data_IF_411974343988
#
_entry.id   IF_411974343988
#
_cell.length_a   1.000
_cell.length_b   1.000
_cell.length_c   1.000
_cell.angle_alpha   90.00
_cell.angle_beta   90.00
_cell.angle_gamma   90.00
#
_symmetry.space_group_name_H-M   'P 1'
#
loop_
_entity.id
_entity.type
_entity.pdbx_description
1 polymer ?
#
# COMPACT_ATOMS: atom_id res chain seq x y z
N UNK A 1 -53.25 40.40 -36.46
CA UNK A 1 -51.64 40.76 -35.62
C UNK A 1 -52.43 40.10 -34.16
N UNK A 2 -51.88 39.38 -33.36
CA UNK A 2 -50.48 39.08 -33.40
C UNK A 2 -50.28 37.85 -32.89
N UNK A 3 -49.12 37.24 -33.25
CA UNK A 3 -48.27 35.80 -33.35
C UNK A 3 -47.53 36.53 -31.57
N UNK A 4 -48.24 35.62 -30.71
CA UNK A 4 -46.81 35.65 -29.50
C UNK A 4 -46.00 34.46 -29.66
N UNK A 5 -45.00 34.71 -29.85
CA UNK A 5 -43.83 33.84 -29.98
C UNK A 5 -43.48 33.32 -28.39
N UNK A 6 -43.64 32.25 -27.75
CA UNK A 6 -42.87 31.12 -26.65
C UNK A 6 -41.45 31.45 -26.98
N UNK A 7 -40.48 32.44 -26.33
CA UNK A 7 -39.41 32.02 -26.69
C UNK A 7 -39.16 31.06 -25.51
N UNK A 8 -38.29 29.73 -26.08
CA UNK A 8 -38.24 28.44 -24.86
C UNK A 8 -36.60 28.78 -24.47
N UNK A 9 -36.39 29.34 -23.49
CA UNK A 9 -35.42 29.83 -22.84
C UNK A 9 -34.52 27.93 -22.77
N UNK A 10 -33.49 27.83 -23.57
CA UNK A 10 -32.93 26.99 -23.56
C UNK A 10 -31.73 26.91 -22.30
N UNK A 11 -32.05 26.24 -21.31
CA UNK A 11 -30.93 26.84 -20.05
C UNK A 11 -29.95 25.70 -20.44
N UNK A 12 -29.32 25.42 -21.38
CA UNK A 12 -27.46 24.80 -21.31
C UNK A 12 -27.54 24.80 -20.18
N UNK A 13 -26.97 24.35 -19.26
CA UNK A 13 -26.14 24.55 -18.31
C UNK A 13 -24.32 24.38 -19.06
N UNK A 14 -23.71 25.80 -18.81
CA UNK A 14 -22.56 25.79 -19.55
C UNK A 14 -21.77 25.45 -18.75
N UNK A 15 -21.13 23.79 -18.83
CA UNK A 15 -19.88 24.07 -18.29
C UNK A 15 -18.93 24.22 -19.44
N UNK A 16 -18.17 25.00 -18.47
CA UNK A 16 -17.01 25.70 -19.37
C UNK A 16 -16.27 24.88 -18.71
N UNK A 17 -15.32 24.03 -19.44
CA UNK A 17 -14.18 24.01 -18.55
C UNK A 17 -12.99 24.98 -18.99
N UNK A 18 -12.70 26.08 -18.01
CA UNK A 18 -12.19 26.80 -17.92
C UNK A 18 -10.46 26.89 -17.83
N UNK A 19 -10.15 27.55 -18.46
CA UNK A 19 -8.27 27.40 -18.58
C UNK A 19 -7.82 27.47 -17.25
N UNK A 20 -8.74 28.10 -16.16
CA UNK A 20 -8.49 27.27 -14.59
C UNK A 20 -8.25 25.87 -14.17
N UNK A 21 -9.37 25.15 -14.91
CA UNK A 21 -9.60 23.65 -14.32
C UNK A 21 -8.46 22.61 -15.35
N UNK A 22 -7.74 23.51 -16.44
CA UNK A 22 -6.82 22.56 -17.32
C UNK A 22 -5.96 22.85 -16.40
N UNK A 23 -5.43 24.34 -16.05
CA UNK A 23 -4.32 24.20 -14.88
C UNK A 23 -4.21 23.70 -13.58
N UNK A 24 -5.49 24.06 -12.91
CA UNK A 24 -5.20 22.55 -11.78
C UNK A 24 -5.01 21.33 -12.06
N UNK A 25 -5.50 20.66 -13.50
CA UNK A 25 -5.22 19.31 -13.97
C UNK A 25 -3.54 19.63 -13.92
N UNK A 26 -3.07 20.22 -14.73
CA UNK A 26 -1.87 20.81 -15.05
C UNK A 26 -0.67 20.40 -13.66
N UNK A 27 -1.56 20.91 -12.68
CA UNK A 27 -0.70 21.23 -11.01
C UNK A 27 -0.57 20.00 -10.40
N UNK A 28 -1.75 19.07 -10.30
CA UNK A 28 -1.67 17.55 -10.05
C UNK A 28 -0.64 17.26 -10.60
N UNK A 29 -0.40 17.02 -11.82
CA UNK A 29 0.51 16.17 -12.31
C UNK A 29 1.42 16.68 -12.19
N UNK A 30 2.21 18.06 -12.17
CA UNK A 30 3.39 18.13 -12.32
C UNK A 30 3.64 17.83 -11.12
N UNK A 31 2.83 18.23 -9.67
CA UNK A 31 3.30 17.60 -8.75
C UNK A 31 3.30 16.77 -8.11
N UNK A 32 3.03 15.56 -8.81
CA UNK A 32 2.76 13.88 -8.98
C UNK A 32 4.23 13.70 -9.21
N UNK A 33 4.70 14.34 -10.50
CA UNK A 33 6.11 14.43 -11.21
C UNK A 33 7.19 14.50 -10.26
N UNK A 34 7.09 15.22 -8.92
CA UNK A 34 7.90 15.85 -8.42
C UNK A 34 8.52 17.54 -9.08
N UNK A 35 7.65 18.14 -10.01
CA UNK A 35 8.40 19.72 -10.40
C UNK A 35 7.53 20.34 -9.70
N UNK A 36 8.84 20.83 -9.13
CA UNK A 36 8.52 21.45 -7.55
C UNK A 36 8.18 22.97 -8.55
N UNK A 37 9.10 23.53 -9.04
CA UNK A 37 8.85 25.13 -10.02
C UNK A 37 7.70 24.89 -10.56
N UNK A 38 7.41 24.45 -11.51
CA UNK A 38 6.23 24.14 -12.47
C UNK A 38 4.91 24.12 -11.41
N UNK A 39 4.87 23.39 -10.87
CA UNK A 39 3.43 23.04 -9.43
C UNK A 39 3.70 24.80 -8.74
N UNK A 40 4.51 25.47 -8.00
CA UNK A 40 4.53 26.40 -8.29
C UNK A 40 3.90 27.31 -8.63
N UNK A 41 4.70 27.46 -9.99
CA UNK A 41 3.71 28.77 -11.45
C UNK A 41 2.80 28.14 -11.89
N UNK A 42 1.88 27.07 -11.62
CA UNK A 42 0.71 27.02 -12.00
C UNK A 42 -0.09 26.93 -10.72
N UNK A 43 0.23 26.67 -9.45
CA UNK A 43 -0.76 27.29 -8.36
C UNK A 43 -0.65 28.77 -7.99
N UNK A 44 0.14 29.93 -8.64
CA UNK A 44 -0.21 31.00 -8.74
C UNK A 44 -1.11 31.22 -9.42
N UNK A 45 -1.33 30.73 -10.77
CA UNK A 45 -2.16 31.22 -11.53
C UNK A 45 -4.20 30.68 -10.80
N UNK A 46 -4.15 30.14 -10.24
CA UNK A 46 -5.14 29.67 -9.21
C UNK A 46 -5.66 30.29 -8.19
N UNK A 47 -5.08 31.49 -7.84
CA UNK A 47 -5.53 32.42 -6.57
C UNK A 47 -6.97 32.39 -6.36
N UNK A 48 -8.33 32.58 -7.28
CA UNK A 48 -9.58 32.27 -7.12
C UNK A 48 -10.07 30.94 -7.53
N UNK A 49 -9.33 30.20 -7.40
CA UNK A 49 -9.98 28.68 -7.68
C UNK A 49 -10.67 27.65 -6.43
N UNK A 50 -12.34 27.10 -6.43
CA UNK A 50 -12.65 27.21 -5.74
C UNK A 50 -12.22 26.58 -4.62
N UNK A 51 -11.36 25.33 -4.70
CA UNK A 51 -10.33 24.24 -4.03
C UNK A 51 -9.32 24.65 -3.99
N UNK A 52 -9.18 25.66 -2.69
CA UNK A 52 -8.05 26.54 -2.36
C UNK A 52 -6.91 24.97 -1.13
N UNK A 53 -7.53 24.57 -0.97
CA UNK A 53 -6.67 23.46 -0.03
C UNK A 53 -5.64 22.52 -1.22
N UNK A 54 -6.43 22.04 -1.96
CA UNK A 54 -5.81 21.12 -2.78
C UNK A 54 -4.95 21.69 -3.88
N UNK A 55 -5.13 23.02 -4.32
CA UNK A 55 -3.82 24.15 -4.95
C UNK A 55 -2.61 23.44 -3.54
N UNK A 56 -2.86 24.26 -2.36
CA UNK A 56 -1.99 24.36 -1.01
C UNK A 56 -1.67 23.01 -1.05
N UNK A 57 -2.38 21.92 -1.11
CA UNK A 57 -1.54 20.60 -0.94
C UNK A 57 -0.80 20.17 -2.47
N UNK A 58 -0.85 20.45 -3.79
CA UNK A 58 -0.16 20.32 -4.83
C UNK A 58 1.12 21.36 -4.93
N UNK A 59 1.21 21.83 -4.44
CA UNK A 59 2.27 23.10 -4.19
C UNK A 59 3.02 22.30 -3.68
N UNK A 60 2.97 21.91 -1.80
CA UNK A 60 3.34 21.46 -1.07
C UNK A 60 3.81 20.09 -1.55
N UNK A 61 3.12 19.07 -1.84
CA UNK A 61 3.40 17.69 -2.12
C UNK A 61 5.15 17.75 -2.82
N UNK A 62 5.46 17.72 -3.85
CA UNK A 62 6.87 17.79 -4.70
C UNK A 62 7.78 18.42 -3.74
N UNK A 63 8.06 18.82 -2.69
CA UNK A 63 8.95 19.13 -1.48
C UNK A 63 7.80 18.93 -0.37
N UNK A 64 7.78 17.82 0.04
CA UNK A 64 6.93 17.22 1.27
C UNK A 64 8.21 17.02 2.55
N UNK A 65 9.11 16.04 1.06
CA UNK A 65 10.11 15.62 1.83
C UNK A 65 11.20 16.34 2.39
N UNK A 66 11.54 17.49 2.03
CA UNK A 66 12.07 18.27 2.71
C UNK A 66 11.33 19.91 3.18
N UNK A 67 9.86 19.70 3.59
CA UNK A 67 9.05 21.05 3.56
C UNK A 67 9.28 21.28 5.62
N UNK A 68 9.91 21.92 6.42
CA UNK A 68 9.91 22.20 7.59
C UNK A 68 8.46 21.83 8.04
N UNK A 69 8.58 20.82 9.35
CA UNK A 69 7.72 20.62 9.93
C UNK A 69 6.19 21.63 10.56
N UNK A 70 6.82 22.95 10.97
CA UNK A 70 6.07 23.80 11.41
C UNK A 70 4.89 24.62 9.91
N UNK A 71 5.16 24.24 8.47
CA UNK A 71 4.58 24.83 7.36
C UNK A 71 3.45 23.55 7.27
N UNK A 72 3.80 22.15 7.71
CA UNK A 72 3.33 20.76 7.73
C UNK A 72 1.79 20.99 8.22
N UNK A 73 2.35 21.44 9.87
CA UNK A 73 1.58 21.75 10.83
C UNK A 73 0.54 22.70 10.41
N UNK A 74 1.32 23.87 10.04
CA UNK A 74 0.32 25.44 9.33
C UNK A 74 -0.57 24.41 8.27
N UNK A 75 -0.74 23.58 7.45
CA UNK A 75 -1.62 22.98 6.66
C UNK A 75 -2.42 22.37 7.00
N UNK A 76 -2.22 20.86 8.04
CA UNK A 76 -3.06 20.85 8.51
C UNK A 76 -4.04 21.26 9.78
N UNK A 77 -3.65 21.93 10.45
CA UNK A 77 -4.33 22.85 11.43
C UNK A 77 -5.44 23.61 10.47
N UNK A 78 -5.11 24.40 9.29
CA UNK A 78 -6.05 25.35 8.45
C UNK A 78 -6.93 24.42 7.92
N UNK A 79 -6.45 23.17 7.44
CA UNK A 79 -7.46 22.26 6.87
C UNK A 79 -7.85 21.54 7.25
N UNK A 80 -8.12 21.65 8.75
CA UNK A 80 -8.81 20.35 9.68
C UNK A 80 -10.08 19.74 9.37
N UNK A 81 -10.24 18.64 9.86
CA UNK A 81 -11.61 17.70 9.54
C UNK A 81 -11.63 17.52 7.52
N UNK A 82 -10.56 18.15 7.08
CA UNK A 82 -11.15 18.12 5.77
C UNK A 82 -10.18 16.68 5.45
N UNK A 83 -10.70 16.06 4.21
CA UNK A 83 -9.66 14.98 3.41
C UNK A 83 -8.69 15.24 3.04
N UNK A 84 -8.58 16.35 2.39
CA UNK A 84 -6.91 16.79 1.50
C UNK A 84 -6.01 17.05 3.03
N UNK A 85 -6.22 17.25 3.98
CA UNK A 85 -5.76 17.10 5.17
C UNK A 85 -5.50 15.85 5.88
N UNK A 86 -6.32 14.97 6.09
CA UNK A 86 -6.27 13.58 6.42
C UNK A 86 -5.14 12.57 5.12
N UNK A 87 -5.44 13.19 3.72
CA UNK A 87 -4.31 13.03 3.20
C UNK A 87 -2.88 12.79 3.04
N UNK A 88 -2.93 14.57 3.58
CA UNK A 88 -1.45 14.92 3.75
C UNK A 88 -0.55 14.15 4.68
N UNK A 89 -1.25 14.25 5.85
CA UNK A 89 -1.47 13.42 7.37
C UNK A 89 -0.72 12.34 7.06
N UNK A 90 -1.61 11.33 5.88
CA UNK A 90 -1.13 10.17 5.45
C UNK A 90 0.55 9.95 4.55
N UNK A 91 0.45 10.78 4.14
CA UNK A 91 1.66 10.86 2.94
C UNK A 91 2.88 11.39 4.08
N UNK A 92 2.90 12.19 5.06
CA UNK A 92 3.87 12.82 6.08
C UNK A 92 3.71 11.67 6.88
N UNK A 93 2.86 11.02 7.47
CA UNK A 93 3.18 9.82 8.44
C UNK A 93 4.14 9.06 7.69
N UNK A 94 3.75 8.53 5.99
CA UNK A 94 4.60 8.05 5.80
C UNK A 94 6.23 8.39 5.24
N UNK A 95 6.29 9.32 5.54
CA UNK A 95 8.15 9.86 5.45
C UNK A 95 8.74 9.67 7.06
N UNK A 96 7.65 10.42 7.91
CA UNK A 96 7.68 10.06 9.17
C UNK A 96 8.38 8.77 9.74
N UNK A 97 7.43 7.57 9.38
CA UNK A 97 8.04 6.46 9.15
C UNK A 97 9.15 5.93 8.68
N UNK A 98 9.45 6.08 7.94
CA UNK A 98 10.56 5.80 6.99
C UNK A 98 11.73 6.48 7.46
N UNK A 99 11.32 7.38 8.11
CA UNK A 99 12.60 8.44 8.94
C UNK A 99 12.92 7.77 10.55
N UNK A 100 11.88 6.61 11.07
CA UNK A 100 11.82 7.05 12.07
C UNK A 100 11.75 7.74 13.55
N UNK A 101 11.33 8.88 12.52
CA UNK A 101 11.06 10.15 13.71
C UNK A 101 9.26 9.42 14.41
N UNK A 102 9.75 8.91 15.88
CA UNK A 102 8.62 8.01 16.32
C UNK A 102 7.76 9.51 17.12
N UNK A 103 8.53 10.47 17.55
CA UNK A 103 8.14 11.90 17.88
C UNK A 103 7.33 12.49 17.80
N UNK A 104 7.27 12.71 15.97
CA UNK A 104 6.11 13.33 15.51
C UNK A 104 4.99 12.53 14.92
N UNK A 105 5.65 11.15 14.59
CA UNK A 105 4.95 10.27 14.06
C UNK A 105 3.88 9.40 14.80
N UNK A 106 4.00 9.78 16.20
CA UNK A 106 2.96 9.20 17.16
C UNK A 106 2.29 10.17 17.93
N UNK A 107 2.74 11.94 17.72
CA UNK A 107 1.61 13.00 17.87
C UNK A 107 0.67 13.03 16.74
N UNK A 108 1.16 12.70 15.18
CA UNK A 108 0.40 12.66 14.05
C UNK A 108 -0.34 11.25 13.95
N UNK A 109 0.17 10.10 14.45
CA UNK A 109 -0.66 9.13 13.60
C UNK A 109 -2.51 9.15 14.42
N UNK A 110 -2.13 9.58 15.77
CA UNK A 110 -3.84 9.10 16.40
C UNK A 110 -5.00 10.32 15.80
N UNK A 111 -4.51 11.16 14.62
CA UNK A 111 -5.14 12.12 13.70
C UNK A 111 -5.31 11.71 12.42
N UNK A 112 -5.01 10.76 11.99
CA UNK A 112 -5.56 10.26 11.03
C UNK A 112 -6.60 9.74 10.71
N UNK A 113 -7.75 9.84 10.50
CA UNK A 113 -8.79 9.81 10.64
C UNK A 113 -9.06 8.82 9.25
N UNK A 114 -9.10 8.38 8.50
CA UNK A 114 -9.45 7.20 7.35
C UNK A 114 -8.52 5.91 7.85
N UNK A 115 -7.17 6.55 8.54
CA UNK A 115 -6.73 5.34 9.32
C UNK A 115 -6.80 3.58 7.98
N UNK A 116 -6.81 3.86 6.82
CA UNK A 116 -6.78 2.87 5.62
C UNK A 116 -4.81 2.59 5.16
N UNK A 117 -4.18 3.19 5.46
CA UNK A 117 -3.14 2.71 4.95
C UNK A 117 -2.46 2.17 6.18
N UNK A 118 -2.20 0.96 5.04
CA UNK A 118 -1.44 -0.46 6.02
C UNK A 118 -0.10 -0.37 6.16
N UNK A 119 0.60 0.37 5.30
CA UNK A 119 2.56 0.91 5.63
C UNK A 119 2.08 2.11 6.82
N UNK A 120 1.49 2.56 7.24
CA UNK A 120 1.34 3.48 8.32
C UNK A 120 1.16 2.76 9.23
N UNK A 121 -0.13 1.86 9.17
CA UNK A 121 -0.10 0.92 10.48
C UNK A 121 0.98 -0.22 11.22
N UNK A 122 1.73 -0.40 9.91
CA UNK A 122 3.32 -0.98 10.16
C UNK A 122 4.11 -0.20 11.13
N UNK A 123 4.52 0.81 10.33
CA UNK A 123 5.28 2.17 11.20
C UNK A 123 5.03 2.57 12.50
N UNK A 124 3.31 1.93 12.59
CA UNK A 124 2.90 2.43 14.50
C UNK A 124 3.39 1.17 15.10
N UNK A 125 3.12 -0.05 14.48
CA UNK A 125 3.73 -1.25 15.64
C UNK A 125 5.05 -1.25 15.69
N UNK A 126 5.46 -0.61 14.61
CA UNK A 126 7.42 0.00 14.79
C UNK A 126 8.03 0.60 15.94
N UNK A 127 7.10 1.60 15.76
CA UNK A 127 7.18 2.77 16.72
C UNK A 127 6.76 2.20 18.10
N UNK A 128 6.16 1.22 18.49
CA UNK A 128 5.48 0.99 20.04
C UNK A 128 6.69 -0.32 20.07
N UNK A 129 7.11 -1.18 18.71
CA UNK A 129 7.90 -1.97 19.56
C UNK A 129 9.16 -1.34 19.59
N UNK A 130 9.87 -0.18 19.03
CA UNK A 130 11.07 0.40 19.35
C UNK A 130 10.75 0.92 20.88
N UNK A 131 9.75 1.33 22.06
CA UNK A 131 9.71 0.90 23.05
C UNK A 131 9.66 -0.19 23.86
N UNK A 132 9.14 -1.12 23.00
CA UNK A 132 9.89 -2.16 24.04
C UNK A 132 8.10 -3.15 24.18
N UNK A 133 7.52 -2.54 23.69
CA UNK A 133 6.25 -3.46 23.74
C UNK A 133 5.86 -4.47 23.01
N UNK A 134 4.93 -5.55 23.35
CA UNK A 134 4.96 -6.62 22.56
C UNK A 134 3.48 -6.64 21.81
N UNK A 135 4.45 -6.28 20.75
CA UNK A 135 3.24 -6.29 19.10
C UNK A 135 3.14 -7.34 18.68
N UNK A 136 3.17 -8.62 18.43
CA UNK A 136 3.05 -9.85 18.53
C UNK A 136 1.61 -9.90 17.60
N UNK A 137 0.93 -9.98 18.80
CA UNK A 137 -0.71 -10.26 18.16
C UNK A 137 -1.03 -9.24 17.45
N UNK A 138 -0.70 -7.91 17.72
CA UNK A 138 -1.15 -6.90 16.88
C UNK A 138 -1.00 -6.99 15.28
N UNK A 139 0.38 -7.24 15.51
CA UNK A 139 1.33 -7.51 14.05
C UNK A 139 0.48 -8.92 13.26
N UNK A 140 0.24 -10.01 14.07
CA UNK A 140 -0.83 -11.23 12.93
C UNK A 140 -1.88 -10.73 12.51
N UNK A 141 -2.44 -9.57 13.63
CA UNK A 141 -4.34 -9.53 13.51
C UNK A 141 -3.93 -8.26 12.28
N UNK A 142 -2.94 -7.51 11.80
CA UNK A 142 -2.82 -6.56 11.07
C UNK A 142 -2.43 -7.73 9.71
N UNK A 143 -1.62 -8.31 10.04
CA UNK A 143 -0.93 -9.14 8.08
C UNK A 143 -1.83 -10.05 8.31
N UNK A 144 -3.22 -10.85 8.81
CA UNK A 144 -4.25 -11.21 8.16
C UNK A 144 -4.44 -11.23 6.77
N UNK A 145 -4.68 -10.13 6.54
CA UNK A 145 -4.94 -9.80 4.60
C UNK A 145 -4.65 -8.16 4.54
N UNK A 146 -3.03 -8.26 4.10
CA UNK A 146 -2.87 -6.90 3.85
C UNK A 146 -3.48 -6.53 2.73
N UNK A 147 -4.09 -5.46 2.59
CA UNK A 147 -4.15 -5.00 0.96
C UNK A 147 -3.43 -4.63 0.59
N UNK A 148 -2.34 -3.72 1.04
CA UNK A 148 -1.10 -3.59 0.93
C UNK A 148 0.09 -3.92 1.88
N UNK A 149 1.25 -4.66 1.73
CA UNK A 149 2.52 -4.53 2.33
C UNK A 149 2.98 -2.84 2.40
N UNK A 150 4.00 -2.63 0.93
CA UNK A 150 4.75 -1.55 1.18
C UNK A 150 6.18 -2.06 1.74
N UNK A 151 7.28 -1.36 1.78
CA UNK A 151 8.61 -1.31 2.63
C UNK A 151 8.09 -1.47 4.32
N UNK A 152 6.92 -0.73 4.94
CA UNK A 152 6.87 -0.28 5.81
C UNK A 152 6.61 -2.12 6.94
N UNK A 153 5.62 -2.62 6.20
CA UNK A 153 5.57 -4.07 6.46
C UNK A 153 6.39 -4.98 6.28
N UNK A 154 7.16 -5.46 5.20
CA UNK A 154 8.38 -5.64 5.14
C UNK A 154 9.47 -5.96 5.80
N UNK A 155 9.71 -4.42 6.21
CA UNK A 155 10.69 -4.08 7.32
C UNK A 155 10.07 -5.15 8.83
N UNK A 156 8.83 -4.51 9.26
CA UNK A 156 8.03 -5.14 10.32
C UNK A 156 8.43 -7.02 10.33
N UNK A 157 7.79 -7.58 9.59
CA UNK A 157 8.16 -8.88 9.46
C UNK A 157 9.05 -8.98 9.78
N UNK A 158 10.30 -8.67 8.84
CA UNK A 158 11.83 -8.70 9.39
C UNK A 158 11.97 -8.99 10.53
N UNK A 159 12.17 -7.60 11.43
CA UNK A 159 12.17 -7.38 12.62
C UNK A 159 11.57 -8.54 13.41
N UNK A 160 10.17 -8.75 13.21
CA UNK A 160 9.06 -10.07 14.14
C UNK A 160 9.93 -11.16 14.06
N UNK A 161 10.33 -11.83 12.53
CA UNK A 161 11.42 -12.97 12.08
C UNK A 161 12.29 -12.77 13.10
N UNK A 162 13.72 -11.91 12.78
CA UNK A 162 14.82 -11.67 13.53
C UNK A 162 14.52 -11.71 15.34
N UNK A 163 13.85 -11.27 15.86
CA UNK A 163 13.44 -11.64 17.44
C UNK A 163 12.65 -12.45 17.33
N UNK A 164 12.42 -13.88 17.29
CA UNK A 164 11.87 -14.50 16.96
C UNK A 164 10.86 -14.41 17.39
N UNK A 165 9.92 -13.51 17.23
CA UNK A 165 7.86 -12.92 17.69
C UNK A 165 7.18 -14.14 16.48
N UNK A 166 7.81 -13.81 15.56
CA UNK A 166 7.24 -14.31 14.37
C UNK A 166 7.98 -16.12 14.03
N UNK A 167 7.19 -16.94 14.10
CA UNK A 167 7.72 -17.84 13.81
C UNK A 167 8.22 -18.27 11.99
N UNK A 168 8.41 -18.98 11.60
CA UNK A 168 8.55 -19.76 10.34
C UNK A 168 7.24 -19.65 9.62
N UNK A 169 5.76 -20.13 9.92
CA UNK A 169 4.43 -19.61 9.89
C UNK A 169 3.97 -19.21 9.67
N UNK A 170 4.40 -17.75 10.72
CA UNK A 170 4.12 -16.46 10.42
C UNK A 170 4.54 -16.23 8.88
N UNK A 171 6.07 -16.11 8.59
CA UNK A 171 6.92 -15.49 7.75
C UNK A 171 6.27 -16.18 6.08
N UNK A 172 6.05 -17.55 6.18
CA UNK A 172 5.67 -18.37 5.14
C UNK A 172 4.38 -17.94 4.65
N UNK A 173 3.67 -17.38 5.47
CA UNK A 173 1.78 -17.03 5.56
C UNK A 173 2.52 -16.01 4.72
N UNK A 174 3.12 -14.66 5.11
CA UNK A 174 2.78 -13.45 4.41
C UNK A 174 3.60 -13.88 2.96
N UNK A 175 4.43 -14.50 3.13
CA UNK A 175 4.83 -14.77 1.63
C UNK A 175 3.79 -15.40 0.07
N UNK A 176 3.41 -16.36 0.94
CA UNK A 176 1.64 -16.97 0.40
C UNK A 176 0.90 -15.52 -0.47
N UNK A 177 0.69 -15.30 0.96
CA UNK A 177 -0.18 -14.02 0.68
C UNK A 177 0.34 -12.74 -0.26
N UNK A 178 1.50 -12.70 -0.49
CA UNK A 178 1.65 -11.45 -1.39
C UNK A 178 2.24 -11.94 -2.59
N UNK A 179 2.31 -13.59 -2.79
CA UNK A 179 2.32 -14.32 -3.86
C UNK A 179 1.12 -14.22 -4.80
N UNK A 180 0.04 -14.62 -3.56
CA UNK A 180 -1.33 -14.32 -4.30
C UNK A 180 -1.71 -12.79 -4.23
N UNK A 181 -1.23 -11.74 -3.70
CA UNK A 181 -1.66 -10.64 -3.72
C UNK A 181 -1.29 -10.25 -5.21
N UNK A 182 -0.32 -10.51 -6.47
CA UNK A 182 0.36 -10.31 -7.09
C UNK A 182 1.83 -9.30 -7.06
N UNK A 183 2.00 -9.17 -5.71
CA UNK A 183 2.88 -8.28 -5.18
C UNK A 183 4.53 -9.43 -5.29
N UNK A 184 5.32 -9.92 -6.50
CA UNK A 184 5.96 -10.95 -6.24
C UNK A 184 7.45 -10.25 -5.64
N UNK A 185 7.25 -9.16 -5.82
CA UNK A 185 8.98 -8.26 -5.39
C UNK A 185 8.61 -8.07 -3.73
N UNK A 186 7.58 -7.97 -3.51
CA UNK A 186 7.39 -8.00 -1.85
C UNK A 186 7.62 -9.63 -1.49
N UNK A 187 6.94 -10.40 -2.08
CA UNK A 187 7.19 -12.22 -1.87
C UNK A 187 8.73 -12.40 -1.23
N UNK A 188 9.46 -11.93 -2.20
CA UNK A 188 10.80 -12.47 -2.30
C UNK A 188 11.67 -11.36 -1.59
N UNK A 189 11.12 -10.47 -0.78
CA UNK A 189 11.72 -9.81 -0.08
C UNK A 189 11.65 -10.40 1.37
N UNK A 190 10.26 -10.94 1.66
CA UNK A 190 10.03 -11.28 3.08
C UNK A 190 10.65 -12.97 3.19
N UNK A 191 10.69 -13.45 1.91
CA UNK A 191 11.45 -14.79 1.92
C UNK A 191 12.85 -14.56 1.81
N UNK A 192 13.87 -13.91 2.04
CA UNK A 192 14.61 -13.68 2.79
C UNK A 192 14.57 -14.05 4.38
N UNK A 193 13.45 -13.80 5.15
CA UNK A 193 13.74 -14.60 6.16
C UNK A 193 13.21 -16.19 6.49
N UNK A 194 13.16 -16.60 5.43
CA UNK A 194 12.83 -17.97 5.25
C UNK A 194 13.95 -18.78 4.79
N UNK A 195 13.85 -20.18 4.86
CA UNK A 195 15.21 -21.12 4.13
C UNK A 195 15.50 -21.34 2.85
N UNK A 196 14.65 -20.60 2.00
CA UNK A 196 14.76 -20.63 0.50
C UNK A 196 15.36 -19.45 -0.02
N UNK A 197 15.96 -19.76 -1.53
CA UNK A 197 16.35 -18.36 -2.40
C UNK A 197 15.62 -18.11 -3.14
N UNK A 198 15.97 -17.02 -3.72
CA UNK A 198 15.18 -16.22 -5.16
C UNK A 198 15.02 -17.24 -5.48
N UNK A 199 15.86 -17.86 -6.30
CA UNK A 199 16.00 -18.69 -7.66
C UNK A 199 14.76 -19.77 -7.13
N UNK A 200 14.54 -20.76 -6.59
CA UNK A 200 13.50 -21.40 -5.22
C UNK A 200 12.00 -21.20 -5.70
N UNK A 201 11.87 -19.51 -5.27
CA UNK A 201 10.71 -18.84 -4.80
C UNK A 201 10.21 -18.54 -6.26
N UNK A 202 11.03 -17.85 -6.88
CA UNK A 202 11.03 -17.80 -8.93
C UNK A 202 10.32 -18.85 -9.51
N UNK A 203 11.14 -19.52 -9.31
CA UNK A 203 10.34 -21.23 -10.05
C UNK A 203 9.29 -21.58 -9.79
N UNK A 204 8.42 -21.25 -7.84
CA UNK A 204 7.48 -21.67 -7.99
C UNK A 204 6.57 -20.64 -8.39
N UNK A 205 6.98 -19.40 -8.62
CA UNK A 205 6.05 -18.38 -8.87
C UNK A 205 5.83 -18.05 -10.71
N UNK A 206 7.19 -18.76 -11.20
CA UNK A 206 6.69 -18.78 -12.76
C UNK A 206 6.88 -19.49 -13.59
N UNK A 207 6.88 -20.94 -12.79
CA UNK A 207 7.03 -22.21 -13.47
C UNK A 207 6.31 -23.54 -12.59
N UNK A 208 5.00 -22.72 -12.08
CA UNK A 208 4.22 -23.91 -11.27
C UNK A 208 3.60 -25.26 -11.20
N UNK A 209 3.19 -25.57 -12.72
CA UNK A 209 3.13 -26.83 -13.42
C UNK A 209 4.84 -27.75 -12.71
N UNK A 210 5.84 -26.99 -13.47
CA UNK A 210 6.79 -27.66 -13.35
C UNK A 210 7.36 -28.26 -11.57
N UNK A 211 7.44 -27.13 -10.84
CA UNK A 211 7.19 -27.34 -9.51
C UNK A 211 6.33 -28.19 -9.18
N UNK A 212 4.69 -28.34 -9.32
CA UNK A 212 4.08 -29.32 -8.96
C UNK A 212 4.33 -30.91 -9.60
N UNK A 213 4.64 -30.63 -10.23
CA UNK A 213 5.25 -32.86 -10.92
C UNK A 213 5.97 -33.15 -10.19
N UNK A 214 6.63 -32.30 -9.52
CA UNK A 214 7.71 -32.49 -8.30
C UNK A 214 7.88 -33.18 -6.68
N UNK A 215 5.89 -32.18 -6.76
CA UNK A 215 4.97 -33.00 -5.59
C UNK A 215 5.36 -32.29 -4.31
N UNK A 216 5.32 -32.43 -2.93
CA UNK A 216 5.33 -31.83 -1.94
C UNK A 216 6.66 -32.66 -0.77
N UNK A 217 7.47 -33.75 -1.77
CA UNK A 217 7.83 -34.65 -0.54
C UNK A 217 9.35 -34.12 -1.01
N UNK A 218 9.51 -33.33 0.55
CA UNK A 218 11.13 -32.76 1.11
C UNK A 218 10.61 -32.07 2.71
N UNK A 219 11.55 -31.15 2.92
CA UNK A 219 11.40 -30.06 3.91
C UNK A 219 9.87 -29.80 3.95
N UNK A 220 10.28 -28.43 5.12
CA UNK A 220 9.25 -27.40 4.77
C UNK A 220 9.37 -26.66 3.55
N UNK A 221 10.16 -26.21 3.59
CA UNK A 221 10.55 -25.44 1.94
C UNK A 221 9.85 -25.50 0.85
N UNK A 222 10.01 -27.33 0.48
CA UNK A 222 9.53 -28.31 -0.20
C UNK A 222 8.23 -27.79 -0.40
N UNK A 223 7.50 -28.34 0.50
CA UNK A 223 5.70 -28.07 0.96
C UNK A 223 4.88 -26.51 0.20
N UNK A 224 5.90 -25.37 1.22
CA UNK A 224 6.05 -24.33 0.57
C UNK A 224 5.67 -23.34 -0.48
N UNK A 225 6.68 -24.32 -1.07
CA UNK A 225 7.11 -23.69 -2.72
C UNK A 225 6.06 -24.33 -3.30
N UNK A 226 5.43 -25.47 -2.95
CA UNK A 226 4.55 -26.55 -3.46
C UNK A 226 2.89 -25.83 -3.46
N UNK A 227 2.98 -25.27 -2.45
CA UNK A 227 1.73 -24.61 -1.85
C UNK A 227 1.52 -23.69 -2.73
N UNK A 228 2.86 -22.62 -2.59
CA UNK A 228 2.76 -21.67 -3.67
C UNK A 228 2.37 -21.51 -5.33
N UNK A 229 2.91 -22.58 -5.46
CA UNK A 229 2.83 -23.03 -7.24
C UNK A 229 1.06 -23.43 -7.13
N UNK A 230 0.76 -23.86 -6.54
CA UNK A 230 -0.64 -24.73 -6.63
C UNK A 230 -0.87 -23.58 -6.44
N UNK A 231 -1.29 -22.20 -5.99
CA UNK A 231 -2.03 -21.18 -6.03
C UNK A 231 -1.74 -20.31 -7.02
N UNK A 232 -0.43 -20.06 -7.80
CA UNK A 232 -0.30 -20.01 -9.01
C UNK A 232 -1.27 -20.70 -10.28
N UNK A 233 -0.88 -21.69 -9.75
CA UNK A 233 -1.68 -22.55 -11.32
C UNK A 233 -3.26 -22.90 -10.96
N UNK A 234 -3.68 -22.23 -9.79
CA UNK A 234 -4.81 -22.48 -9.53
C UNK A 234 -5.39 -21.48 -10.51
N UNK A 235 -5.19 -20.45 -10.71
CA UNK A 235 -5.51 -19.20 -11.20
C UNK A 235 -5.04 -19.61 -12.95
N UNK A 236 -4.63 -20.32 -13.39
CA UNK A 236 -4.63 -20.55 -14.90
C UNK A 236 -5.19 -21.95 -15.55
N UNK A 237 -5.21 -22.99 -14.45
CA UNK A 237 -5.65 -23.89 -14.47
C UNK A 237 -5.69 -24.85 -13.51
N UNK A 238 -7.15 -24.47 -13.02
CA UNK A 238 -8.11 -25.12 -12.03
C UNK A 238 -7.98 -26.61 -11.83
N UNK A 239 -8.58 -27.17 -13.11
CA UNK A 239 -8.53 -28.71 -12.49
C UNK A 239 -6.73 -29.58 -12.49
N UNK A 240 -6.09 -29.25 -13.06
CA UNK A 240 -4.86 -29.53 -12.75
C UNK A 240 -3.89 -29.18 -11.08
N UNK A 241 -4.08 -27.97 -10.90
CA UNK A 241 -4.11 -27.49 -9.44
C UNK A 241 -4.87 -28.37 -8.60
N UNK A 242 -5.90 -28.59 -8.51
CA UNK A 242 -6.94 -29.61 -7.70
C UNK A 242 -6.64 -30.89 -7.84
N UNK A 243 -6.28 -31.74 -8.91
CA UNK A 243 -5.44 -32.72 -9.38
C UNK A 243 -3.88 -33.07 -8.34
N UNK A 244 -3.12 -32.20 -8.43
CA UNK A 244 -1.88 -32.04 -7.82
C UNK A 244 -2.09 -31.88 -6.39
N UNK A 245 -2.89 -31.52 -5.58
CA UNK A 245 -3.33 -31.10 -4.43
C UNK A 245 -3.86 -32.73 -3.62
N UNK A 246 -4.78 -32.94 -4.69
CA UNK A 246 -5.00 -34.32 -4.05
C UNK A 246 -4.27 -35.55 -3.72
N UNK A 247 -3.62 -35.20 -5.13
CA UNK A 247 -2.56 -36.56 -4.98
C UNK A 247 -1.26 -36.29 -3.54
N UNK A 248 -0.95 -34.58 -3.59
CA UNK A 248 0.22 -33.94 -1.92
C UNK A 248 -0.66 -34.12 -0.33
N UNK A 249 -1.70 -34.24 -0.44
CA UNK A 249 -2.79 -33.91 0.39
C UNK A 249 -2.10 -34.78 2.16
N UNK A 250 -1.96 -35.66 1.70
CA UNK A 250 -1.34 -37.17 2.67
C UNK A 250 -0.14 -36.69 3.31
N UNK A 251 0.41 -35.40 2.58
CA UNK A 251 1.70 -35.13 2.65
C UNK A 251 2.00 -33.57 3.31
N UNK A 252 0.88 -32.98 3.30
CA UNK A 252 0.80 -31.47 4.10
C UNK A 252 0.46 -31.70 5.19
N UNK A 253 0.69 -30.64 6.26
CA UNK A 253 0.15 -30.73 7.99
C UNK A 253 -1.03 -30.13 7.95
N UNK A 254 -1.45 -29.82 8.75
CA UNK A 254 -2.49 -29.37 9.42
C UNK A 254 -2.91 -27.88 9.34
N UNK A 255 -1.67 -27.22 9.16
CA UNK A 255 -1.55 -25.52 8.84
C UNK A 255 -2.02 -25.41 6.95
N UNK A 256 -0.29 -26.41 6.47
CA UNK A 256 -0.91 -26.35 5.58
C UNK A 256 -1.80 -26.62 4.30
N UNK A 257 -3.18 -27.74 5.13
CA UNK A 257 -3.98 -28.55 4.48
C UNK A 257 -5.35 -26.90 4.78
N UNK A 258 -5.01 -25.88 5.53
CA UNK A 258 -6.30 -24.91 6.04
C UNK A 258 -6.51 -23.91 5.54
#
# INVERSE_FOLDING_TARGET
MSSAVVSAVNRQAIVIGNGADADFVALRESALRGETAESNRLANRLGSYPIQSYIEYYKLYPRLPSAPEGEIRQFLERYDGTAIADRLRNDWLLLLGRAHDWRVFDDQYPRFVLNDDTQVKCYALQSRMSKGENITKAARDLLQQPKYYGDACVELIGKLAQEKKFNESDVWRQVRLAVESGVSGTARRIANYTDVNDKQLAQAIDKPFALLERGAVGGRATRELFLIALGRAGRDKLDKAVHHLEKAQSKLNAEENA
#
